data_IF_708134571557
#
_entry.id   IF_708134571557
#
_cell.length_a   1.000
_cell.length_b   1.000
_cell.length_c   1.000
_cell.angle_alpha   90.00
_cell.angle_beta   90.00
_cell.angle_gamma   90.00
#
_symmetry.space_group_name_H-M   'P 1'
#
loop_
_entity.id
_entity.type
_entity.pdbx_description
1 polymer ?
#
# COMPACT_ATOMS: atom_id res chain seq x y z
N UNK A 1 42.59 15.47 -26.98
CA UNK A 1 41.71 15.13 -26.20
C UNK A 1 40.05 15.56 -25.97
N UNK A 2 39.54 14.66 -26.54
CA UNK A 2 37.66 14.99 -26.15
C UNK A 2 37.80 14.76 -24.74
N UNK A 3 36.91 15.90 -23.81
CA UNK A 3 36.26 15.53 -22.64
C UNK A 3 35.28 14.63 -22.59
N UNK A 4 35.34 13.52 -21.79
CA UNK A 4 34.38 12.80 -21.18
C UNK A 4 32.86 13.65 -20.57
N UNK A 5 31.86 13.99 -21.20
CA UNK A 5 30.52 13.70 -20.71
C UNK A 5 30.59 12.43 -20.03
N UNK A 6 30.51 12.96 -18.86
CA UNK A 6 29.97 12.15 -17.48
C UNK A 6 28.56 12.20 -17.57
N UNK A 7 27.58 11.57 -18.44
CA UNK A 7 26.58 10.64 -18.17
C UNK A 7 25.64 11.01 -17.44
N UNK A 8 25.56 11.30 -16.15
CA UNK A 8 25.15 11.35 -14.91
C UNK A 8 23.59 10.54 -14.76
N UNK A 9 24.03 8.99 -14.54
CA UNK A 9 22.70 7.77 -14.56
C UNK A 9 21.70 8.66 -13.53
N UNK A 10 20.87 8.60 -13.78
CA UNK A 10 19.62 9.11 -13.26
C UNK A 10 19.80 8.55 -11.96
N UNK A 11 20.36 8.78 -10.59
CA UNK A 11 20.43 7.95 -9.48
C UNK A 11 18.70 7.42 -9.14
N UNK A 12 18.04 6.52 -8.35
CA UNK A 12 17.11 5.81 -8.05
C UNK A 12 15.95 7.10 -7.77
N UNK A 13 16.32 7.99 -6.75
CA UNK A 13 15.72 9.32 -6.11
C UNK A 13 14.82 10.23 -6.86
N UNK A 14 15.50 10.63 -8.62
CA UNK A 14 14.76 11.05 -9.45
C UNK A 14 14.20 10.58 -10.57
N UNK A 15 13.51 9.28 -10.00
CA UNK A 15 12.45 8.67 -10.52
C UNK A 15 11.20 8.76 -9.66
N UNK A 16 11.50 9.37 -8.28
CA UNK A 16 10.26 9.63 -7.82
C UNK A 16 9.96 10.78 -7.57
N UNK A 17 8.58 11.00 -7.95
CA UNK A 17 7.59 12.09 -8.54
C UNK A 17 7.18 12.49 -6.69
N UNK A 18 7.19 13.67 -6.56
CA UNK A 18 6.07 14.00 -5.08
C UNK A 18 5.14 14.23 -5.90
N UNK A 19 3.73 13.86 -5.02
CA UNK A 19 2.33 14.40 -5.12
C UNK A 19 2.05 15.86 -5.40
N UNK A 20 3.04 17.03 -4.95
CA UNK A 20 2.82 18.44 -5.54
C UNK A 20 3.13 18.18 -7.49
N UNK A 21 4.46 17.67 -7.77
CA UNK A 21 4.70 17.73 -8.67
C UNK A 21 4.32 17.16 -9.83
N UNK A 22 2.77 15.73 -9.48
CA UNK A 22 2.82 15.00 -10.41
C UNK A 22 1.60 15.31 -10.86
N UNK A 23 1.64 15.23 -11.88
CA UNK A 23 0.76 16.06 -13.16
C UNK A 23 0.11 14.78 -14.09
N UNK A 24 -1.60 14.31 -13.72
CA UNK A 24 -2.34 13.62 -13.88
C UNK A 24 -2.49 13.24 -15.72
N UNK A 25 -1.97 14.44 -16.08
CA UNK A 25 -1.71 14.53 -17.78
C UNK A 25 -1.13 13.98 -18.73
N UNK A 26 -0.04 13.96 -17.86
CA UNK A 26 1.30 13.54 -18.26
C UNK A 26 1.68 12.08 -18.75
N UNK A 27 0.80 11.19 -18.02
CA UNK A 27 0.50 9.81 -17.68
C UNK A 27 0.48 9.15 -19.01
N UNK A 28 1.58 8.06 -19.35
CA UNK A 28 1.17 7.03 -20.36
C UNK A 28 0.88 5.91 -20.70
N UNK A 29 -0.09 5.06 -21.07
CA UNK A 29 -1.05 4.60 -20.95
C UNK A 29 -0.15 3.48 -22.25
N UNK A 30 0.55 2.56 -22.00
CA UNK A 30 1.07 1.81 -23.03
C UNK A 30 0.12 0.78 -23.79
N UNK A 31 0.12 0.03 -24.79
CA UNK A 31 -0.95 -0.76 -26.19
C UNK A 31 -1.13 -1.81 -24.55
N UNK A 32 -2.51 -2.31 -25.10
CA UNK A 32 -3.05 -3.62 -24.24
C UNK A 32 -2.36 -4.80 -24.35
N UNK A 33 -1.81 -5.32 -23.23
CA UNK A 33 -0.91 -6.53 -23.85
C UNK A 33 -2.06 -7.70 -22.81
N UNK A 34 -2.11 -8.95 -23.58
CA UNK A 34 -2.51 -10.31 -22.99
C UNK A 34 -1.61 -10.76 -22.39
N UNK A 35 -1.53 -11.50 -21.43
CA UNK A 35 -0.77 -12.43 -20.22
C UNK A 35 -0.96 -13.71 -20.83
N UNK A 36 -0.16 -14.96 -20.61
CA UNK A 36 -0.35 -16.05 -20.54
C UNK A 36 -1.42 -17.10 -20.46
N UNK A 37 -2.13 -16.36 -19.39
CA UNK A 37 -3.48 -17.19 -18.95
C UNK A 37 -4.92 -16.43 -19.62
N UNK A 38 -4.70 -15.64 -20.45
CA UNK A 38 -5.60 -14.71 -21.04
C UNK A 38 -5.91 -13.48 -20.60
N UNK A 39 -5.81 -13.05 -19.38
CA UNK A 39 -5.82 -11.94 -18.54
C UNK A 39 -5.21 -10.67 -19.23
N UNK A 40 -5.95 -9.31 -19.60
CA UNK A 40 -5.60 -8.21 -20.44
C UNK A 40 -4.83 -7.01 -19.05
N UNK A 41 -3.94 -6.26 -19.95
CA UNK A 41 -3.43 -5.39 -18.74
C UNK A 41 -2.97 -4.39 -19.79
N UNK A 42 -3.03 -2.79 -18.98
CA UNK A 42 -2.42 -1.51 -19.69
C UNK A 42 -1.26 -0.76 -18.63
N UNK A 43 -0.23 -1.10 -18.86
CA UNK A 43 0.43 -0.50 -17.67
C UNK A 43 0.75 1.40 -18.02
N UNK A 44 0.76 2.05 -17.07
CA UNK A 44 0.83 3.28 -16.40
C UNK A 44 2.18 3.29 -16.11
N UNK A 45 2.67 4.45 -17.09
CA UNK A 45 3.61 4.97 -17.41
C UNK A 45 4.30 6.67 -17.09
N UNK A 46 4.80 6.92 -16.29
CA UNK A 46 5.56 8.39 -16.52
C UNK A 46 5.55 8.80 -18.10
N UNK A 47 6.02 10.34 -17.80
CA UNK A 47 5.86 11.27 -19.54
C UNK A 47 7.23 10.04 -20.04
N UNK A 48 8.08 9.92 -19.67
CA UNK A 48 9.41 9.51 -20.30
C UNK A 48 9.27 7.77 -20.52
N UNK A 49 8.14 7.24 -20.42
CA UNK A 49 7.45 5.85 -20.84
C UNK A 49 8.74 5.07 -19.13
N UNK A 50 8.96 5.25 -18.24
CA UNK A 50 9.48 4.62 -17.10
C UNK A 50 8.25 4.53 -16.38
N UNK A 51 8.48 3.52 -14.89
CA UNK A 51 7.64 3.61 -14.08
C UNK A 51 7.04 4.43 -13.78
N UNK A 52 5.81 4.83 -12.58
CA UNK A 52 5.35 6.26 -12.10
C UNK A 52 5.61 5.45 -10.85
N UNK A 53 6.64 6.00 -10.04
CA UNK A 53 6.20 6.04 -8.71
C UNK A 53 6.31 7.61 -8.09
N UNK A 54 5.12 7.13 -7.37
CA UNK A 54 4.49 8.39 -6.25
C UNK A 54 4.96 8.61 -4.54
N UNK A 55 5.61 9.60 -4.90
CA UNK A 55 5.56 10.08 -3.22
C UNK A 55 4.32 10.58 -2.78
N UNK A 56 3.47 10.32 -1.89
CA UNK A 56 2.13 10.74 -1.11
C UNK A 56 2.16 11.34 -0.26
N UNK A 57 1.93 11.98 0.49
CA UNK A 57 1.87 12.83 1.43
C UNK A 57 1.39 11.96 2.59
N UNK A 58 1.43 12.69 3.73
CA UNK A 58 1.62 12.00 5.09
C UNK A 58 -0.51 11.27 5.30
N UNK A 59 -0.83 10.51 5.67
CA UNK A 59 -1.79 10.14 5.34
C UNK A 59 -2.45 9.35 6.49
N UNK A 60 -3.58 9.16 7.27
CA UNK A 60 -4.11 8.12 7.99
C UNK A 60 -4.52 6.77 7.79
N UNK A 61 -3.74 5.65 7.84
CA UNK A 61 -4.32 4.34 7.22
C UNK A 61 -5.30 3.79 8.60
N UNK A 62 -6.60 3.98 8.21
CA UNK A 62 -7.71 3.31 9.14
C UNK A 62 -7.57 2.12 9.93
N UNK A 63 -6.94 1.64 9.15
CA UNK A 63 -6.93 -0.32 9.42
C UNK A 63 -5.67 -0.98 9.64
N UNK A 64 -4.41 -0.21 9.29
CA UNK A 64 -3.12 -0.79 8.92
C UNK A 64 -3.18 -1.68 8.11
N UNK A 65 -2.22 -2.52 8.43
CA UNK A 65 -2.56 -3.80 6.99
C UNK A 65 -3.17 -4.45 7.50
N UNK A 66 -4.15 -4.97 6.09
CA UNK A 66 -5.30 -5.63 5.74
C UNK A 66 -4.54 -6.90 5.25
N UNK A 67 -4.91 -8.21 5.87
CA UNK A 67 -5.10 -9.24 4.93
C UNK A 67 -6.48 -10.15 4.63
N UNK A 68 -6.50 -10.71 3.36
CA UNK A 68 -7.70 -11.24 2.88
C UNK A 68 -7.32 -12.58 2.12
N UNK A 69 -7.66 -13.69 3.44
CA UNK A 69 -7.45 -15.04 2.45
C UNK A 69 -8.54 -15.70 1.70
N UNK A 70 -8.66 -15.63 0.58
CA UNK A 70 -9.40 -16.06 -0.48
C UNK A 70 -9.77 -17.69 -0.12
N UNK A 71 -10.74 -18.11 0.36
CA UNK A 71 -11.59 -19.47 0.59
C UNK A 71 -11.16 -20.56 -0.28
N UNK A 72 -11.32 -20.40 -1.83
CA UNK A 72 -11.44 -21.05 -2.89
C UNK A 72 -9.62 -21.34 -3.83
N UNK A 73 -9.26 -20.85 -3.32
CA UNK A 73 -7.43 -20.82 -3.72
C UNK A 73 -6.38 -20.82 -2.37
N UNK A 74 -7.65 -20.79 -1.58
CA UNK A 74 -6.20 -20.59 0.20
C UNK A 74 -5.43 -19.54 -0.16
N UNK A 75 -5.01 -18.38 -1.24
CA UNK A 75 -4.83 -17.51 -1.36
C UNK A 75 -4.63 -16.08 -0.29
N UNK A 76 -3.57 -15.59 0.35
CA UNK A 76 -3.72 -14.53 1.23
C UNK A 76 -3.05 -13.49 -0.08
N UNK A 77 -4.14 -12.33 0.68
CA UNK A 77 -3.42 -11.04 -0.40
C UNK A 77 -3.76 -9.58 0.81
N UNK A 78 -2.59 -8.87 0.61
CA UNK A 78 -2.38 -8.08 1.48
C UNK A 78 -2.58 -6.47 1.21
N UNK A 79 -3.09 -5.72 1.87
CA UNK A 79 -3.12 -4.23 1.60
C UNK A 79 -3.25 -3.32 2.59
N UNK A 80 -2.89 -2.33 2.15
CA UNK A 80 -2.79 -0.96 3.04
C UNK A 80 -3.91 0.17 2.51
N UNK A 81 -5.05 0.50 3.25
CA UNK A 81 -5.76 1.86 2.72
C UNK A 81 -5.26 2.89 3.33
N UNK A 82 -5.41 3.94 2.51
CA UNK A 82 -5.20 5.50 2.92
C UNK A 82 -6.27 6.19 3.02
N UNK A 83 -6.61 7.20 4.35
CA UNK A 83 -7.48 7.99 3.85
C UNK A 83 -7.79 9.59 3.71
N UNK A 84 -8.30 10.21 2.91
CA UNK A 84 -8.61 11.13 2.51
C UNK A 84 -9.08 11.63 3.40
N UNK A 85 -8.49 12.25 4.67
CA UNK A 85 -9.39 12.76 5.56
C UNK A 85 -8.99 14.35 5.40
N UNK A 86 -10.44 14.92 5.69
CA UNK A 86 -11.04 16.25 5.46
C UNK A 86 -10.28 17.45 5.87
N UNK A 87 -9.79 17.16 6.76
CA UNK A 87 -8.73 18.08 7.61
C UNK A 87 -7.44 17.96 7.25
N UNK A 88 -7.12 17.22 6.07
CA UNK A 88 -5.80 16.98 5.78
C UNK A 88 -5.62 17.43 4.25
N UNK A 89 -5.06 18.85 4.08
CA UNK A 89 -5.23 19.66 2.23
C UNK A 89 -4.13 18.74 1.38
N UNK A 90 -3.32 18.40 2.24
CA UNK A 90 -1.93 17.73 1.11
C UNK A 90 -3.18 16.61 0.48
N UNK A 91 -3.91 15.59 1.55
CA UNK A 91 -4.24 14.21 1.05
C UNK A 91 -5.33 14.55 0.04
N UNK A 92 -6.40 16.20 0.43
CA UNK A 92 -7.46 16.67 -0.58
C UNK A 92 -7.09 16.63 -1.54
N UNK A 93 -5.52 17.52 -1.95
CA UNK A 93 -5.20 17.88 -3.11
C UNK A 93 -4.58 16.22 -4.21
N UNK A 94 -4.01 15.49 -3.59
CA UNK A 94 -3.51 14.37 -3.74
C UNK A 94 -5.15 13.70 -4.31
N UNK A 95 -6.00 14.31 -3.83
CA UNK A 95 -7.52 13.12 -4.15
C UNK A 95 -8.01 13.57 -5.55
N UNK A 96 -7.54 15.15 -5.56
CA UNK A 96 -8.39 15.76 -6.56
C UNK A 96 -7.59 15.03 -7.86
N UNK A 97 -6.00 15.42 -7.58
CA UNK A 97 -5.05 14.80 -8.76
C UNK A 97 -5.46 13.31 -9.22
N UNK A 98 -5.52 12.32 -8.62
CA UNK A 98 -6.11 11.15 -8.84
C UNK A 98 -7.49 11.00 -9.31
N UNK A 99 -8.12 11.80 -9.27
CA UNK A 99 -10.05 12.08 -9.55
C UNK A 99 -9.63 12.23 -11.08
N UNK A 100 -9.14 13.03 -11.27
CA UNK A 100 -8.62 13.38 -12.96
C UNK A 100 -7.95 12.40 -13.61
N UNK A 101 -6.98 11.49 -12.61
CA UNK A 101 -6.43 10.64 -13.52
C UNK A 101 -7.62 9.29 -13.43
N UNK A 102 -8.14 8.93 -12.46
CA UNK A 102 -9.55 8.05 -12.81
C UNK A 102 -10.43 8.82 -14.21
N UNK A 103 -10.65 10.13 -14.71
CA UNK A 103 -11.51 10.43 -15.52
C UNK A 103 -10.62 9.95 -17.10
N UNK A 104 -8.97 10.49 -17.11
CA UNK A 104 -8.64 10.30 -18.01
C UNK A 104 -8.82 8.50 -18.02
N UNK A 105 -8.69 7.99 -17.49
CA UNK A 105 -8.54 6.52 -17.60
C UNK A 105 -10.24 6.15 -18.40
N UNK A 106 -10.79 6.58 -17.89
CA UNK A 106 -12.34 6.37 -18.45
C UNK A 106 -12.74 6.49 -19.67
N UNK A 107 -12.35 7.75 -20.18
CA UNK A 107 -12.29 8.02 -21.37
C UNK A 107 -11.24 7.16 -22.29
N UNK A 108 -9.81 7.41 -21.80
CA UNK A 108 -9.04 6.07 -22.67
C UNK A 108 -9.96 4.71 -22.73
N UNK A 109 -10.17 4.32 -22.31
CA UNK A 109 -10.87 3.00 -21.81
C UNK A 109 -12.27 3.26 -22.79
N UNK A 110 -13.09 4.08 -22.60
CA UNK A 110 -14.42 4.49 -23.35
C UNK A 110 -14.10 4.34 -24.85
N UNK A 111 -13.04 5.19 -25.42
CA UNK A 111 -12.35 5.27 -26.62
C UNK A 111 -11.83 4.11 -27.56
N UNK A 112 -11.45 3.25 -26.26
CA UNK A 112 -11.08 1.47 -27.13
C UNK A 112 -11.35 0.29 -26.26
N UNK A 113 -12.55 1.05 -25.71
CA UNK A 113 -14.02 -0.24 -25.56
C UNK A 113 -14.08 -1.42 -26.02
N UNK A 114 -14.01 -1.67 -27.52
CA UNK A 114 -14.36 -2.47 -28.44
C UNK A 114 -13.37 -3.53 -28.56
N UNK A 115 -12.02 -3.12 -28.35
CA UNK A 115 -10.98 -3.73 -28.64
C UNK A 115 -10.66 -4.45 -26.80
N UNK A 116 -10.64 -3.32 -26.42
CA UNK A 116 -10.30 -3.50 -24.88
C UNK A 116 -11.33 -4.33 -23.80
N UNK A 117 -12.70 -4.21 -24.14
CA UNK A 117 -13.83 -4.77 -23.49
C UNK A 117 -15.07 -5.87 -24.31
N UNK A 118 -14.55 -5.76 -25.63
CA UNK A 118 -15.03 -6.40 -26.49
C UNK A 118 -16.07 -5.84 -27.38
N UNK A 119 -16.43 -4.90 -27.25
CA UNK A 119 -17.97 -4.30 -27.10
C UNK A 119 -18.09 -2.67 -26.55
N UNK A 120 -18.62 -2.11 -27.71
CA UNK A 120 -18.49 -0.32 -27.34
C UNK A 120 -19.64 -0.32 -26.13
N UNK A 121 -19.22 0.97 -25.14
CA UNK A 121 -19.87 0.89 -24.38
C UNK A 121 -20.11 2.40 -24.31
N UNK A 122 -20.96 3.00 -23.56
CA UNK A 122 -21.44 4.75 -23.45
C UNK A 122 -19.85 4.77 -22.02
N UNK A 123 -19.75 5.88 -21.88
CA UNK A 123 -18.91 6.69 -21.12
C UNK A 123 -19.58 6.29 -19.80
N UNK A 124 -20.62 6.44 -19.06
CA UNK A 124 -21.12 6.44 -18.03
C UNK A 124 -21.73 5.00 -17.82
N UNK A 125 -22.08 3.75 -18.54
CA UNK A 125 -22.07 2.76 -18.25
C UNK A 125 -20.13 2.22 -18.22
N UNK A 126 -19.47 2.91 -19.11
CA UNK A 126 -18.12 2.48 -18.06
C UNK A 126 -18.00 3.30 -16.75
N UNK A 127 -17.97 4.21 -16.08
CA UNK A 127 -18.22 4.85 -15.12
C UNK A 127 -18.70 4.28 -13.80
N UNK A 128 -19.87 4.22 -14.05
CA UNK A 128 -20.50 3.78 -13.30
C UNK A 128 -20.78 2.01 -12.38
N UNK A 129 -20.64 1.23 -13.94
CA UNK A 129 -20.88 0.04 -14.08
C UNK A 129 -19.38 -1.04 -14.21
N UNK A 130 -18.80 -0.67 -14.79
CA UNK A 130 -17.63 -1.30 -14.88
C UNK A 130 -16.05 -0.82 -14.11
N UNK A 131 -15.83 0.63 -14.28
CA UNK A 131 -14.93 0.99 -13.38
C UNK A 131 -14.50 0.90 -11.98
N UNK A 132 -13.80 0.46 -11.56
CA UNK A 132 -13.18 0.16 -10.10
C UNK A 132 -11.67 1.81 -9.80
N UNK A 133 -12.62 2.73 -9.01
CA UNK A 133 -12.33 3.79 -8.91
C UNK A 133 -10.54 3.97 -7.90
N UNK A 134 -9.88 4.40 -8.26
CA UNK A 134 -8.69 5.32 -7.40
C UNK A 134 -9.10 5.44 -6.35
N UNK A 135 -9.79 6.64 -6.38
CA UNK A 135 -10.82 7.26 -4.96
C UNK A 135 -11.87 6.49 -4.62
N UNK A 136 -11.88 5.59 -3.55
CA UNK A 136 -13.14 4.91 -2.96
C UNK A 136 -13.80 5.89 -2.35
N UNK A 137 -15.14 5.59 -2.56
CA UNK A 137 -15.91 5.87 -1.93
C UNK A 137 -16.02 5.87 -0.02
N UNK A 138 -15.85 6.74 0.57
CA UNK A 138 -16.60 6.22 2.14
C UNK A 138 -17.67 5.22 2.24
N UNK A 139 -18.05 4.61 3.25
CA UNK A 139 -19.35 4.55 3.77
C UNK A 139 -20.02 5.87 4.71
N UNK A 140 -21.42 6.03 4.19
CA UNK A 140 -21.55 7.23 5.08
C UNK A 140 -20.70 8.15 5.43
N UNK A 141 -20.36 8.69 6.95
CA UNK A 141 -19.76 9.31 7.28
C UNK A 141 -17.86 9.41 7.29
N UNK A 142 -17.61 7.98 6.88
CA UNK A 142 -16.48 8.03 6.81
C UNK A 142 -15.50 8.59 5.60
N UNK A 143 -14.13 8.98 5.37
CA UNK A 143 -13.49 9.53 3.88
C UNK A 143 -13.15 8.74 3.52
N UNK A 144 -13.38 8.96 1.56
CA UNK A 144 -12.89 8.11 0.66
C UNK A 144 -11.22 7.39 1.46
N UNK A 145 -10.65 6.65 0.55
CA UNK A 145 -9.65 5.63 0.73
C UNK A 145 -9.18 5.49 -0.43
N UNK A 146 -7.64 5.46 -0.57
CA UNK A 146 -7.12 4.95 -1.50
C UNK A 146 -6.11 4.05 -1.33
N UNK A 147 -6.88 2.07 -1.84
CA UNK A 147 -6.61 0.94 -1.27
C UNK A 147 -4.44 0.83 -2.56
N UNK A 148 -3.67 0.48 -1.58
CA UNK A 148 -2.48 0.47 -1.98
C UNK A 148 -2.52 -1.41 -1.38
N UNK A 149 -1.97 -2.08 -2.84
CA UNK A 149 -1.95 -3.53 -3.21
C UNK A 149 -0.25 -3.88 -2.39
N UNK A 150 -0.19 -4.67 -0.96
CA UNK A 150 1.04 -4.94 -0.56
C UNK A 150 1.40 -6.31 -1.33
N UNK A 151 2.37 -6.50 -2.27
CA UNK A 151 3.23 -7.59 -2.73
C UNK A 151 3.91 -8.24 -1.59
N UNK A 152 3.96 -9.53 -1.63
CA UNK A 152 4.75 -11.26 -1.13
C UNK A 152 5.70 -11.82 -2.07
N UNK A 153 6.90 -11.92 -1.84
CA UNK A 153 7.34 -13.18 -2.16
C UNK A 153 6.85 -14.37 -2.08
N UNK A 154 6.81 -15.17 -3.35
CA UNK A 154 6.75 -16.86 -2.78
C UNK A 154 7.07 -17.14 -1.51
N UNK A 155 7.92 -17.04 -0.76
CA UNK A 155 8.30 -16.86 0.65
C UNK A 155 7.53 -16.51 1.26
N UNK A 156 6.48 -15.63 1.35
CA UNK A 156 5.70 -14.74 2.24
C UNK A 156 5.96 -13.65 2.81
N UNK A 157 7.46 -13.43 2.46
CA UNK A 157 8.05 -12.18 2.76
C UNK A 157 7.35 -10.86 2.20
N UNK A 158 7.01 -9.41 2.42
CA UNK A 158 6.60 -8.44 1.80
C UNK A 158 8.06 -8.02 0.97
N UNK A 159 7.29 -7.25 -0.14
CA UNK A 159 8.30 -6.43 -1.48
C UNK A 159 8.60 -5.64 -0.84
N UNK A 160 7.30 -4.85 0.18
CA UNK A 160 7.44 -3.16 0.57
C UNK A 160 8.52 -3.38 1.50
N UNK A 161 9.20 -2.35 2.13
CA UNK A 161 9.84 -1.68 2.62
C UNK A 161 9.40 -1.00 3.97
N UNK A 162 9.37 -1.27 5.47
CA UNK A 162 8.51 0.03 6.18
C UNK A 162 9.69 0.28 6.86
N UNK A 163 9.51 1.85 7.49
CA UNK A 163 10.40 2.86 8.01
C UNK A 163 9.82 3.55 9.13
N UNK A 164 10.51 3.14 10.51
CA UNK A 164 9.74 4.27 11.57
C UNK A 164 10.18 5.49 11.40
N UNK A 165 9.72 6.57 12.27
CA UNK A 165 10.10 8.11 12.26
C UNK A 165 11.87 8.11 12.47
N UNK A 166 12.59 7.17 12.39
CA UNK A 166 14.05 7.49 12.87
C UNK A 166 14.65 6.70 11.21
N UNK A 167 13.96 6.25 10.77
CA UNK A 167 14.26 5.89 9.29
C UNK A 167 14.77 4.42 9.43
N UNK A 168 14.65 3.45 10.93
CA UNK A 168 15.14 2.06 11.25
C UNK A 168 13.58 1.23 10.92
N UNK A 169 14.47 0.48 10.04
CA UNK A 169 13.89 -0.56 9.31
C UNK A 169 12.58 -1.48 10.28
N UNK A 170 11.10 -1.48 10.01
CA UNK A 170 10.10 -2.09 10.49
C UNK A 170 9.96 -2.74 9.46
N UNK A 171 8.64 -4.23 10.03
CA UNK A 171 8.30 -5.11 9.33
C UNK A 171 6.64 -4.00 9.17
N UNK A 172 6.63 -4.82 7.33
CA UNK A 172 5.08 -3.98 7.06
C UNK A 172 3.82 -4.49 8.19
N UNK A 173 3.64 -5.36 8.55
CA UNK A 173 2.31 -6.32 9.39
C UNK A 173 2.76 -5.40 10.83
N UNK A 174 3.67 -4.55 10.87
CA UNK A 174 3.74 -3.96 12.52
C UNK A 174 3.11 -2.43 11.97
N UNK A 175 2.22 -2.34 10.77
CA UNK A 175 1.75 -0.81 10.72
C UNK A 175 0.54 -0.29 11.10
N UNK A 176 -0.15 -0.24 12.49
CA UNK A 176 -1.40 0.09 13.18
C UNK A 176 -1.80 0.57 12.52
N UNK A 177 -3.40 0.05 13.03
CA UNK A 177 -4.67 1.15 12.86
C UNK A 177 -4.59 2.39 13.36
N UNK A 178 -4.88 3.52 12.68
CA UNK A 178 -5.06 4.88 12.57
C UNK A 178 -3.77 6.06 12.61
N UNK A 179 -2.60 4.70 12.46
CA UNK A 179 -1.30 5.28 12.23
C UNK A 179 -0.66 6.37 10.95
N UNK A 180 -0.45 6.88 11.20
CA UNK A 180 0.03 8.31 9.88
C UNK A 180 1.25 7.39 9.13
N UNK A 181 1.57 7.68 7.67
CA UNK A 181 2.09 7.17 6.91
C UNK A 181 2.64 7.79 5.93
N UNK A 182 3.51 8.02 5.41
CA UNK A 182 3.80 8.10 3.88
C UNK A 182 4.26 6.90 3.07
N UNK A 183 4.22 7.38 2.40
CA UNK A 183 4.03 5.86 1.37
C UNK A 183 4.25 6.21 -0.31
N UNK A 184 5.58 5.72 -0.62
CA UNK A 184 5.86 5.81 -2.47
C UNK A 184 5.12 4.23 -2.56
N UNK A 185 4.72 4.60 -3.57
CA UNK A 185 3.76 4.04 -4.82
C UNK A 185 4.08 3.56 -5.97
N UNK A 186 3.98 2.43 -6.66
CA UNK A 186 4.10 2.44 -8.36
C UNK A 186 2.33 2.06 -8.67
N UNK A 187 2.37 2.87 -9.49
CA UNK A 187 1.32 3.04 -10.28
C UNK A 187 1.39 1.61 -11.42
N UNK A 188 1.16 0.61 -11.25
CA UNK A 188 1.44 -0.09 -11.96
C UNK A 188 0.91 -0.72 -13.21
N UNK A 189 -0.46 -0.92 -12.76
CA UNK A 189 -1.39 -1.59 -14.62
C UNK A 189 -2.62 -0.66 -14.62
N UNK A 190 -3.38 -0.66 -15.23
CA UNK A 190 -5.04 -1.15 -15.57
C UNK A 190 -5.19 -2.48 -15.41
N UNK A 191 -6.20 -3.54 -14.89
CA UNK A 191 -6.25 -4.66 -14.73
C UNK A 191 -7.69 -4.58 -15.61
N UNK A 192 -8.50 -5.78 -16.30
CA UNK A 192 -9.34 -6.02 -16.39
C UNK A 192 -9.60 -7.39 -16.42
N UNK A 193 -10.90 -7.81 -15.72
CA UNK A 193 -11.70 -9.14 -15.32
C UNK A 193 -13.08 -8.93 -15.66
N UNK A 194 -12.99 -10.00 -16.00
CA UNK A 194 -15.01 -9.92 -16.20
C UNK A 194 -15.71 -8.53 -16.44
N UNK A 195 -15.18 -8.02 -17.57
CA UNK A 195 -16.03 -6.69 -17.91
C UNK A 195 -15.45 -5.77 -16.96
N UNK A 196 -14.83 -6.17 -15.85
CA UNK A 196 -14.61 -4.51 -15.15
C UNK A 196 -13.12 -4.74 -14.69
N UNK A 197 -12.43 -3.54 -14.89
CA UNK A 197 -11.42 -2.84 -14.74
C UNK A 197 -11.08 -1.38 -13.79
N UNK A 198 -9.75 -1.47 -12.99
CA UNK A 198 -9.29 -0.95 -12.53
C UNK A 198 -7.77 -0.73 -12.55
N UNK A 199 -7.33 0.57 -11.66
CA UNK A 199 -5.68 0.09 -11.57
C UNK A 199 -5.11 -0.14 -10.67
N UNK A 200 -4.28 -0.41 -10.83
CA UNK A 200 -3.35 -1.21 -9.65
C UNK A 200 -1.94 -0.73 -8.60
N UNK A 201 -2.03 -0.13 -8.12
CA UNK A 201 -1.26 0.56 -7.14
C UNK A 201 -0.45 -0.42 -5.82
N UNK A 202 0.66 -0.42 -6.18
CA UNK A 202 1.51 -1.23 -5.14
C UNK A 202 2.33 -0.43 -4.27
N UNK A 203 2.23 -0.74 -2.89
CA UNK A 203 2.83 -0.16 -2.03
C UNK A 203 4.49 -0.56 -2.20
N UNK A 204 5.23 0.25 -2.18
CA UNK A 204 6.98 0.46 -2.40
C UNK A 204 7.63 0.97 -1.41
N UNK A 205 7.44 1.52 -0.64
CA UNK A 205 8.07 2.27 0.79
C UNK A 205 7.19 2.91 1.77
N UNK A 206 7.12 2.40 2.97
CA UNK A 206 6.03 3.01 3.75
C UNK A 206 6.87 3.86 5.11
N UNK A 207 6.93 5.21 5.40
CA UNK A 207 7.07 5.87 6.32
C UNK A 207 6.24 5.80 7.34
N UNK A 208 6.35 5.62 8.72
CA UNK A 208 5.51 5.37 9.38
C UNK A 208 5.85 6.58 10.56
N UNK A 209 4.76 7.18 11.12
CA UNK A 209 5.18 8.01 11.97
C UNK A 209 5.45 7.74 13.42
N UNK A 210 5.76 7.96 14.74
CA UNK A 210 5.39 7.59 15.71
C UNK A 210 4.11 7.11 16.29
N UNK A 211 4.21 5.79 16.68
CA UNK A 211 2.85 5.59 17.33
C UNK A 211 2.57 6.26 18.46
N UNK A 212 1.13 6.58 18.55
CA UNK A 212 0.47 7.48 19.70
C UNK A 212 -0.06 6.52 20.56
N UNK A 213 0.01 5.51 20.63
CA UNK A 213 -0.33 4.46 21.45
C UNK A 213 0.85 4.68 23.08
N UNK A 214 -0.51 4.34 24.10
CA UNK A 214 0.26 4.60 25.28
C UNK A 214 1.26 3.60 25.38
N UNK A 215 3.23 4.10 26.05
CA UNK A 215 3.55 2.81 26.57
C UNK A 215 2.79 1.85 27.36
N UNK A 216 3.81 0.62 27.31
CA UNK A 216 3.37 -0.61 28.14
C UNK A 216 3.23 0.38 29.42
N UNK A 217 1.86 -0.31 30.63
CA UNK A 217 2.14 0.08 32.28
C UNK A 217 2.50 1.52 32.13
N UNK A 218 1.71 2.90 31.18
CA UNK A 218 1.19 4.32 31.42
C UNK A 218 1.16 5.03 32.70
N UNK A 219 0.26 3.70 33.81
CA UNK A 219 -0.47 4.10 35.21
C UNK A 219 1.13 5.07 35.64
N UNK A 220 0.29 6.41 36.66
CA UNK A 220 1.06 7.31 37.15
C UNK A 220 0.29 7.01 38.55
N UNK A 221 1.15 7.53 39.47
CA UNK A 221 1.17 7.33 40.97
C UNK A 221 0.79 5.66 41.32
N UNK A 222 1.00 4.94 40.68
CA UNK A 222 1.04 3.65 41.43
C UNK A 222 2.38 2.66 41.92
N UNK A 223 3.24 3.28 42.78
CA UNK A 223 4.77 3.08 43.01
C UNK A 223 3.80 2.60 44.68
N UNK A 224 4.49 0.94 44.79
CA UNK A 224 3.84 0.50 45.70
C UNK A 224 2.70 -0.85 45.51
N UNK A 225 2.26 -0.63 44.90
CA UNK A 225 1.51 -1.63 44.15
C UNK A 225 2.28 -3.00 44.37
N UNK A 226 1.98 -4.29 45.27
CA UNK A 226 2.53 -5.39 45.24
C UNK A 226 2.40 -5.99 43.63
N UNK A 227 3.89 -6.33 42.91
CA UNK A 227 3.14 -7.10 41.79
C UNK A 227 3.35 -8.16 41.69
N UNK A 228 1.81 -8.70 41.94
CA UNK A 228 1.15 -10.31 41.33
C UNK A 228 1.50 -10.67 40.30
N UNK A 229 2.51 -11.41 40.01
CA UNK A 229 2.77 -12.26 39.07
C UNK A 229 4.44 -12.38 38.68
N UNK A 230 4.74 -13.19 39.61
CA UNK A 230 6.14 -14.14 39.03
C UNK A 230 6.21 -14.60 40.14
N UNK A 231 5.31 -15.96 40.40
CA UNK A 231 6.36 -17.11 41.02
C UNK A 231 7.07 -17.71 39.94
N UNK A 232 8.42 -17.48 40.26
CA UNK A 232 9.16 -18.31 39.93
C UNK A 232 9.26 -19.99 40.73
N UNK A 233 9.15 -20.64 40.04
CA UNK A 233 8.81 -22.08 40.44
C UNK A 233 10.56 -22.47 40.68
N UNK A 234 11.26 -22.04 41.75
CA UNK A 234 12.65 -22.82 42.09
C UNK A 234 12.02 -23.84 43.00
N UNK A 235 12.49 -24.73 41.49
CA UNK A 235 12.70 -26.29 41.85
C UNK A 235 14.02 -26.60 42.63
N UNK A 236 14.14 -26.84 43.75
CA UNK A 236 15.06 -27.24 44.40
C UNK A 236 14.99 -28.45 44.75
N UNK A 237 16.40 -28.73 44.11
CA UNK A 237 16.62 -30.70 43.76
C UNK A 237 17.16 -30.77 45.17
N UNK A 238 16.41 -31.52 45.94
CA UNK A 238 17.09 -32.15 47.28
C UNK A 238 17.51 -33.88 46.79
N UNK A 239 18.08 -34.23 46.74
CA UNK A 239 18.83 -35.52 46.56
C UNK A 239 18.60 -35.87 48.28
N UNK A 240 18.07 -37.00 48.31
CA UNK A 240 18.46 -37.46 49.24
C UNK A 240 18.61 -38.80 49.02
N UNK A 241 19.94 -39.28 49.36
CA UNK A 241 21.15 -40.24 49.21
C UNK A 241 20.06 -41.64 50.10
N UNK A 242 19.45 -42.46 50.00
CA UNK A 242 18.71 -43.55 50.07
C UNK A 242 19.84 -44.99 50.19
N UNK A 243 20.78 -44.83 51.49
CA UNK A 243 21.68 -46.84 51.63
C UNK A 243 20.51 -47.41 51.93
N UNK A 244 20.54 -48.45 51.21
CA UNK A 244 19.80 -49.68 51.92
C UNK A 244 20.82 -50.93 52.00
N UNK A 245 21.28 -51.28 53.00
CA UNK A 245 22.04 -52.68 53.62
C UNK A 245 20.98 -53.80 53.67
N UNK A 246 21.89 -55.01 53.24
CA UNK A 246 21.31 -55.84 53.14
C UNK A 246 21.02 -56.58 51.83
#
# INVERSE_FOLDING_TARGET
MAPYIKYNQPTMSTMIQRYEQFDPSTVVLSNMKKNKNGGKTVYINAQDNKKLYLQLPFMRSPFGLSAFTDEATNKTSYSLDLSFDTDNEEAISLMNKLTQLDQTIIETVAKNSKDWLGKSYNIDVIREALYKPLVRPGKEAYPSTLKLKVMTKPTGEFLAEAYDAQQKSMTVDSIEKSQRCMCIVDFNQIWFIDNKFGVSVRLSQVLCEKSQKLPSFAFQGVAGMPNSGSEDDASADDEEDCEIDE
#
